data_IF_401491775939
#
_entry.id   IF_401491775939
#
_cell.length_a   1.000
_cell.length_b   1.000
_cell.length_c   1.000
_cell.angle_alpha   90.00
_cell.angle_beta   90.00
_cell.angle_gamma   90.00
#
_symmetry.space_group_name_H-M   'P 1'
#
loop_
_entity.id
_entity.type
_entity.pdbx_description
1 polymer ?
#
# COMPACT_ATOMS: atom_id res chain seq x y z
N UNK A 1 23.66 9.38 -18.31
CA UNK A 1 23.97 8.45 -17.82
C UNK A 1 23.24 8.38 -16.10
N UNK A 2 22.37 9.37 -15.84
CA UNK A 2 21.78 9.72 -14.75
C UNK A 2 20.65 8.97 -15.10
N UNK A 3 19.96 7.82 -15.49
CA UNK A 3 18.29 7.47 -15.07
C UNK A 3 18.24 5.75 -14.30
N UNK A 4 19.49 6.13 -13.58
CA UNK A 4 19.62 4.10 -13.26
C UNK A 4 19.49 4.47 -11.58
N UNK A 5 20.03 5.32 -11.03
CA UNK A 5 19.71 5.31 -9.84
C UNK A 5 18.95 5.58 -8.95
N UNK A 6 18.32 7.21 -9.66
CA UNK A 6 17.04 7.42 -9.07
C UNK A 6 15.70 6.01 -8.97
N UNK A 7 16.01 5.81 -10.23
CA UNK A 7 14.71 4.53 -10.16
C UNK A 7 15.08 2.97 -9.76
N UNK A 8 16.35 3.00 -9.14
CA UNK A 8 16.53 1.97 -8.34
C UNK A 8 16.74 2.13 -6.86
N UNK A 9 16.86 3.56 -6.68
CA UNK A 9 16.23 3.69 -5.07
C UNK A 9 14.98 3.89 -5.00
N UNK A 10 13.92 4.00 -5.97
CA UNK A 10 12.77 3.94 -5.73
C UNK A 10 12.04 2.90 -5.67
N UNK A 11 12.86 2.02 -6.29
CA UNK A 11 12.41 0.22 -6.79
C UNK A 11 12.90 -0.34 -5.59
N UNK A 12 13.66 0.09 -4.72
CA UNK A 12 14.07 -0.63 -2.82
C UNK A 12 13.56 -0.30 -1.81
N UNK A 13 13.46 1.09 -2.35
CA UNK A 13 12.11 1.51 -1.20
C UNK A 13 10.68 0.96 -2.02
N UNK A 14 10.17 0.94 -2.64
CA UNK A 14 8.78 0.25 -3.37
C UNK A 14 8.84 -1.39 -3.26
N UNK A 15 9.72 -2.03 -2.78
CA UNK A 15 9.92 -3.10 -2.46
C UNK A 15 9.63 -3.40 -1.12
N UNK A 16 9.58 -2.46 -0.50
CA UNK A 16 8.84 -2.22 0.72
C UNK A 16 7.18 -1.29 1.44
N UNK A 17 6.99 -0.70 -0.30
CA UNK A 17 5.55 -0.60 -0.41
C UNK A 17 4.95 -1.39 -0.54
N UNK A 18 3.34 -0.80 -0.20
CA UNK A 18 2.27 -1.55 -0.36
C UNK A 18 1.04 -0.27 -1.19
N UNK A 19 0.12 -0.92 -1.80
CA UNK A 19 -0.53 -0.03 -2.68
C UNK A 19 -1.97 -0.05 -1.66
N UNK A 20 -2.61 0.77 -1.00
CA UNK A 20 -3.86 0.87 -0.81
C UNK A 20 -4.32 1.40 -1.87
N UNK A 21 -5.81 0.46 -2.76
CA UNK A 21 -6.41 0.95 -3.63
C UNK A 21 -8.30 0.85 -2.92
N UNK A 22 -8.65 2.11 -3.33
CA UNK A 22 -9.95 2.40 -2.56
C UNK A 22 -10.90 1.36 -3.47
N UNK A 23 -11.13 0.44 -3.54
CA UNK A 23 -12.65 -0.15 -4.32
C UNK A 23 -13.96 0.20 -3.72
N UNK A 24 -14.75 1.06 -4.36
CA UNK A 24 -16.40 1.00 -4.23
C UNK A 24 -16.62 1.99 -4.24
N UNK A 25 -17.66 3.01 -3.55
CA UNK A 25 -18.33 4.17 -3.70
C UNK A 25 -17.33 5.14 -3.43
N UNK A 26 -16.80 6.02 -4.33
CA UNK A 26 -15.49 7.02 -4.62
C UNK A 26 -16.06 8.16 -3.27
N UNK A 27 -15.47 7.82 -2.27
CA UNK A 27 -15.74 9.30 -1.27
C UNK A 27 -14.48 9.91 -1.61
N UNK A 28 -14.02 11.27 -1.32
CA UNK A 28 -13.13 11.64 -1.65
C UNK A 28 -12.31 11.45 -0.36
N UNK A 29 -11.63 10.30 0.03
CA UNK A 29 -10.55 9.38 0.97
C UNK A 29 -9.49 10.12 0.88
N UNK A 30 -8.78 10.98 1.93
CA UNK A 30 -7.43 11.53 2.23
C UNK A 30 -6.42 10.70 2.95
N UNK A 31 -5.14 10.55 2.87
CA UNK A 31 -4.41 10.07 3.35
C UNK A 31 -4.23 9.93 4.37
N UNK A 32 -4.99 11.22 5.26
CA UNK A 32 -5.51 11.10 6.79
C UNK A 32 -6.45 9.92 7.07
N UNK A 33 -7.42 9.77 6.20
CA UNK A 33 -8.45 8.58 6.67
C UNK A 33 -7.83 7.39 6.25
N UNK A 34 -6.86 7.07 5.56
CA UNK A 34 -6.14 5.23 5.22
C UNK A 34 -5.38 5.65 6.52
N UNK A 35 -4.17 6.34 6.76
CA UNK A 35 -3.15 5.98 8.22
C UNK A 35 -4.20 5.66 9.25
N UNK A 36 -5.34 6.83 9.48
CA UNK A 36 -6.31 6.21 10.73
C UNK A 36 -6.81 4.74 11.06
N UNK A 37 -7.28 4.63 9.65
CA UNK A 37 -8.27 3.21 9.14
C UNK A 37 -6.89 2.16 9.37
N UNK A 38 -5.55 2.19 8.94
CA UNK A 38 -4.33 1.47 9.15
C UNK A 38 -4.03 1.44 10.41
N UNK A 39 -3.88 2.54 11.47
CA UNK A 39 -3.92 2.70 12.98
C UNK A 39 -4.62 1.83 13.59
N UNK A 40 -6.37 2.03 13.23
CA UNK A 40 -7.55 1.36 14.03
C UNK A 40 -7.36 -0.04 13.22
N UNK A 41 -7.03 -0.23 12.45
CA UNK A 41 -7.21 -2.29 11.61
C UNK A 41 -5.91 -2.70 12.22
N UNK A 42 -4.88 -2.22 12.18
CA UNK A 42 -3.83 -2.99 12.21
C UNK A 42 -2.79 -2.79 13.41
N UNK A 43 -3.25 -1.38 14.36
CA UNK A 43 -2.76 -1.36 15.10
C UNK A 43 -1.00 -0.81 15.43
N UNK A 44 -1.20 0.20 13.99
CA UNK A 44 0.37 0.56 13.34
C UNK A 44 0.92 2.01 14.45
N UNK A 45 1.57 2.37 15.03
CA UNK A 45 2.22 3.51 15.37
C UNK A 45 2.26 4.56 14.35
N UNK A 46 1.65 5.76 14.89
CA UNK A 46 2.14 7.14 13.84
C UNK A 46 3.70 7.01 13.43
N UNK A 47 4.05 7.42 12.51
CA UNK A 47 5.83 6.98 12.25
C UNK A 47 6.04 5.30 11.94
N UNK A 48 5.57 4.32 11.92
CA UNK A 48 6.09 3.33 11.70
C UNK A 48 6.03 3.25 9.93
N UNK A 49 4.73 3.86 9.63
CA UNK A 49 4.50 3.71 7.94
C UNK A 49 4.16 5.36 7.49
N UNK A 50 4.34 5.52 6.28
CA UNK A 50 4.03 6.81 5.45
C UNK A 50 3.00 6.30 4.42
N UNK A 51 2.06 7.26 4.69
CA UNK A 51 0.94 7.45 3.44
C UNK A 51 1.34 8.48 2.63
N UNK A 52 1.43 8.18 1.07
CA UNK A 52 1.96 8.94 0.32
C UNK A 52 0.55 8.86 -0.81
N UNK A 53 -0.36 10.02 -0.67
CA UNK A 53 -1.60 10.21 -2.33
C UNK A 53 -0.71 10.09 -3.38
N UNK A 54 -1.21 9.14 -4.07
CA UNK A 54 -0.22 8.99 -5.44
C UNK A 54 -1.17 8.94 -6.50
N UNK A 55 -2.90 8.71 -6.31
CA UNK A 55 -3.66 8.81 -6.99
C UNK A 55 -4.92 9.04 -6.02
N UNK A 56 -6.06 9.46 -6.50
CA UNK A 56 -7.52 9.74 -5.79
C UNK A 56 -8.12 8.73 -4.82
N UNK A 57 -7.45 7.60 -6.16
CA UNK A 57 -8.25 5.94 -5.97
C UNK A 57 -6.95 5.20 -5.22
N UNK A 58 -5.70 5.28 -5.60
CA UNK A 58 -4.45 4.88 -5.17
C UNK A 58 -3.90 5.73 -3.88
N UNK A 59 -3.50 4.89 -2.68
CA UNK A 59 -2.37 5.77 -2.07
C UNK A 59 -1.28 4.49 -2.02
N UNK A 60 -0.19 5.19 -1.50
CA UNK A 60 1.13 4.35 -1.58
C UNK A 60 1.50 4.46 -0.02
N UNK A 61 1.54 3.10 0.61
CA UNK A 61 2.06 2.84 1.82
C UNK A 61 3.25 2.66 2.57
N UNK A 62 4.34 3.32 2.49
CA UNK A 62 5.79 3.01 2.83
C UNK A 62 5.91 2.56 4.16
N UNK A 63 6.53 1.20 4.83
CA UNK A 63 6.76 0.86 5.94
C UNK A 63 8.11 1.54 6.18
N UNK A 64 8.95 1.75 7.04
CA UNK A 64 9.50 1.69 7.91
C UNK A 64 10.30 0.48 8.57
N UNK A 65 9.62 -0.38 8.77
CA UNK A 65 10.14 -1.43 9.60
C UNK A 65 9.33 -2.92 8.62
N UNK A 66 10.35 -3.45 8.59
CA UNK A 66 9.99 -4.79 7.66
C UNK A 66 8.97 -5.93 8.46
N UNK A 67 8.80 -5.72 9.71
CA UNK A 67 7.73 -6.34 10.47
C UNK A 67 6.49 -5.76 10.58
N UNK A 68 6.25 -4.70 10.09
CA UNK A 68 5.22 -3.93 9.89
C UNK A 68 4.39 -4.84 8.15
N UNK A 69 5.40 -4.60 7.47
CA UNK A 69 5.32 -5.21 5.98
C UNK A 69 5.33 -6.76 6.16
N UNK A 70 5.94 -7.42 6.80
CA UNK A 70 5.49 -9.04 7.06
C UNK A 70 4.17 -9.43 7.59
N UNK A 71 3.62 -8.40 8.81
CA UNK A 71 2.40 -8.63 8.78
C UNK A 71 0.96 -8.34 7.72
N UNK A 72 1.41 -7.76 6.80
CA UNK A 72 0.76 -6.81 5.81
C UNK A 72 1.13 -8.03 4.84
N UNK A 73 1.73 -9.17 4.94
CA UNK A 73 1.98 -9.90 3.29
C UNK A 73 0.43 -10.79 3.97
N UNK A 74 0.20 -9.98 2.37
CA UNK A 74 -1.27 -10.71 1.63
C UNK A 74 -1.87 -9.46 0.83
N UNK A 75 -2.74 -10.02 0.12
CA UNK A 75 -3.75 -9.48 -0.02
C UNK A 75 -4.68 -8.97 1.26
N UNK A 76 -5.30 -7.85 1.31
CA UNK A 76 -5.90 -7.49 3.00
C UNK A 76 -6.92 -6.20 2.07
N UNK A 77 -8.49 -6.85 2.22
CA UNK A 77 -9.21 -6.30 1.54
C UNK A 77 -10.02 -5.45 3.33
N UNK A 78 -10.23 -4.62 3.43
CA UNK A 78 -10.67 -4.19 4.43
C UNK A 78 -11.70 -3.41 3.76
N UNK A 79 -13.17 -3.93 4.06
CA UNK A 79 -14.52 -3.69 4.09
C UNK A 79 -15.17 -2.55 4.80
N UNK A 80 -15.45 -1.47 4.56
CA UNK A 80 -15.84 -0.46 5.28
C UNK A 80 -17.34 0.30 5.04
N UNK A 81 -18.51 0.09 5.81
CA UNK A 81 -19.87 0.56 5.32
C UNK A 81 -19.73 1.78 4.14
N UNK A 82 -18.61 2.91 4.38
CA UNK A 82 -18.52 4.32 3.44
C UNK A 82 -17.94 3.60 2.07
N UNK A 83 -16.62 3.02 1.79
CA UNK A 83 -16.07 2.69 0.94
C UNK A 83 -15.41 1.09 1.82
N UNK A 84 -14.61 0.13 0.27
CA UNK A 84 -13.63 -1.22 0.39
C UNK A 84 -12.25 -0.43 0.32
N UNK A 85 -11.27 -1.01 0.95
CA UNK A 85 -9.85 -0.65 0.74
C UNK A 85 -9.01 -2.06 0.70
N UNK A 86 -8.43 -2.32 -0.59
CA UNK A 86 -7.76 -2.73 -0.65
C UNK A 86 -6.14 -2.52 -0.65
N UNK A 87 -5.35 -3.58 0.16
CA UNK A 87 -4.17 -3.28 0.41
C UNK A 87 -3.41 -4.05 -0.04
N UNK A 88 -2.56 -3.98 -1.41
CA UNK A 88 -1.74 -5.05 -1.82
C UNK A 88 -0.59 -4.39 -1.99
N UNK A 89 0.72 -5.73 -1.95
CA UNK A 89 1.90 -5.40 -1.87
C UNK A 89 2.17 -4.66 -3.63
N UNK A 90 3.25 -3.40 -3.05
CA UNK A 90 3.77 -3.40 -4.84
C UNK A 90 4.76 -4.03 -5.09
N UNK A 91 3.90 -5.37 -5.87
CA UNK A 91 4.88 -6.33 -6.65
C UNK A 91 5.51 -5.19 -7.82
N UNK A 92 6.35 -5.47 -7.88
CA UNK A 92 7.10 -4.91 -9.52
C UNK A 92 6.48 -5.34 -10.51
N UNK A 93 5.59 -6.45 -10.69
CA UNK A 93 4.97 -7.08 -11.55
C UNK A 93 3.61 -6.36 -11.83
N UNK A 94 3.19 -5.62 -11.05
CA UNK A 94 1.48 -5.22 -11.05
C UNK A 94 1.36 -4.13 -12.28
N UNK A 95 2.17 -4.42 -13.14
CA UNK A 95 2.17 -3.53 -15.01
C UNK A 95 1.34 -4.76 -15.67
N UNK A 96 1.56 -5.89 -15.43
CA UNK A 96 0.95 -7.55 -15.87
C UNK A 96 0.18 -7.68 -15.09
N UNK A 97 -1.26 -8.05 -15.74
CA UNK A 97 -2.69 -8.30 -14.95
C UNK A 97 -2.18 -9.46 -13.99
N UNK A 98 -3.22 -9.72 -12.76
CA UNK A 98 -4.29 -10.62 -12.19
C UNK A 98 -3.45 -12.14 -12.90
N UNK A 99 -2.36 -12.51 -11.89
CA UNK A 99 -2.55 -14.00 -12.20
C UNK A 99 -1.18 -14.55 -11.27
N UNK A 100 -1.99 -15.73 -10.67
CA UNK A 100 -0.95 -16.38 -9.59
C UNK A 100 -0.57 -15.91 -7.83
N UNK A 101 -1.91 -15.97 -7.16
CA UNK A 101 -1.14 -16.17 -5.86
C UNK A 101 -0.59 -18.10 -5.87
N UNK A 102 0.74 -18.30 -6.00
CA UNK A 102 1.80 -19.80 -5.40
C UNK A 102 1.50 -19.41 -3.83
N UNK A 103 1.28 -19.51 -3.19
CA UNK A 103 1.86 -19.63 -1.64
C UNK A 103 2.91 -20.87 -1.61
N UNK A 104 4.17 -20.54 -1.36
CA UNK A 104 5.20 -21.66 -0.28
C UNK A 104 5.82 -21.48 0.79
#
# INVERSE_FOLDING_TARGET
>A
LARSVEMDEAKAVLSRAMVATITGNRPQVTAGNVSELLCCTFKFEEGDFTVHTHRPEDFLIIFGSRTSMDRMRGDHLISCPHFALSLRLWCKLAHAGCGGFEYC
#
